data_IF_382821956389
#
_entry.id   IF_382821956389
#
_cell.length_a   1.000
_cell.length_b   1.000
_cell.length_c   1.000
_cell.angle_alpha   90.00
_cell.angle_beta   90.00
_cell.angle_gamma   90.00
#
_symmetry.space_group_name_H-M   'P 1'
#
loop_
_entity.id
_entity.type
_entity.pdbx_description
1 polymer ?
#
# COMPACT_ATOMS: atom_id res chain seq x y z
N UNK A 1 -9.28 8.30 -9.11
CA UNK A 1 -8.30 8.17 -8.77
C UNK A 1 -7.56 9.72 -7.87
N UNK A 2 -7.87 9.80 -6.83
CA UNK A 2 -7.55 10.52 -5.83
C UNK A 2 -6.53 11.40 -5.50
N UNK A 3 -5.82 12.82 -5.33
CA UNK A 3 -4.37 13.20 -4.85
C UNK A 3 -3.68 12.51 -4.10
N UNK A 4 -2.61 12.42 -4.66
CA UNK A 4 -1.29 11.90 -3.92
C UNK A 4 -0.22 12.92 -3.51
N UNK A 5 -0.91 12.82 -2.38
CA UNK A 5 0.06 14.17 -1.35
C UNK A 5 1.48 14.22 -1.80
N UNK A 6 2.15 12.85 -1.25
CA UNK A 6 3.40 12.12 -1.67
C UNK A 6 3.46 11.19 -2.52
N UNK A 7 4.51 11.86 -3.64
CA UNK A 7 5.22 10.53 -4.89
C UNK A 7 6.57 10.48 -4.28
N UNK A 8 6.84 9.40 -4.43
CA UNK A 8 8.33 9.06 -4.55
C UNK A 8 8.90 8.56 -5.84
N UNK A 9 9.73 9.49 -6.78
CA UNK A 9 10.75 9.07 -8.32
C UNK A 9 11.69 7.71 -7.61
N UNK A 10 11.90 6.71 -8.78
CA UNK A 10 13.21 5.70 -8.81
C UNK A 10 13.52 5.98 -10.04
N UNK A 11 15.15 5.95 -10.01
CA UNK A 11 15.71 6.26 -11.34
C UNK A 11 15.94 4.84 -11.54
N UNK A 12 16.25 4.46 -12.99
CA UNK A 12 17.26 3.25 -13.63
C UNK A 12 18.60 3.76 -13.54
N UNK A 13 19.27 1.69 -13.21
CA UNK A 13 20.67 1.78 -13.26
C UNK A 13 21.31 1.83 -14.50
N UNK A 14 21.72 2.82 -15.80
CA UNK A 14 22.42 3.07 -16.72
C UNK A 14 23.82 2.19 -16.54
N UNK A 15 23.79 0.67 -17.06
CA UNK A 15 24.95 0.49 -17.08
C UNK A 15 25.75 1.62 -18.38
N UNK A 16 26.82 2.26 -17.75
CA UNK A 16 27.89 2.97 -19.33
C UNK A 16 27.58 1.58 -19.61
N UNK A 17 27.51 1.27 -21.14
CA UNK A 17 28.71 0.54 -22.24
C UNK A 17 29.96 1.50 -22.82
N UNK A 18 30.82 1.36 -22.13
CA UNK A 18 32.12 2.16 -22.51
C UNK A 18 32.21 1.39 -24.43
N UNK A 19 31.87 2.00 -25.28
CA UNK A 19 32.65 2.33 -26.42
C UNK A 19 31.95 3.35 -27.42
N UNK A 20 32.52 4.52 -27.25
CA UNK A 20 32.88 5.69 -28.92
C UNK A 20 31.91 7.09 -28.33
N UNK A 21 32.68 8.14 -28.25
CA UNK A 21 31.80 9.40 -27.61
C UNK A 21 31.19 10.01 -29.29
N UNK A 22 30.14 10.24 -29.24
CA UNK A 22 29.75 11.89 -29.75
C UNK A 22 29.03 12.69 -29.15
N UNK A 23 28.50 13.57 -29.24
CA UNK A 23 28.18 14.87 -28.50
C UNK A 23 26.39 15.38 -28.83
N UNK A 24 26.09 15.60 -27.28
CA UNK A 24 25.11 16.27 -27.47
C UNK A 24 23.42 16.17 -28.08
N UNK A 25 22.22 16.01 -27.21
CA UNK A 25 21.84 16.93 -27.30
C UNK A 25 20.76 17.09 -25.50
N UNK A 26 20.91 18.14 -25.29
CA UNK A 26 19.93 19.00 -24.00
C UNK A 26 18.85 18.32 -23.11
N UNK A 27 18.54 17.86 -22.61
CA UNK A 27 17.20 17.18 -21.99
C UNK A 27 17.32 17.55 -20.50
N UNK A 28 16.51 18.11 -20.42
CA UNK A 28 16.20 19.19 -19.10
C UNK A 28 16.53 18.67 -17.78
N UNK A 29 17.62 18.54 -17.47
CA UNK A 29 17.77 18.37 -16.02
C UNK A 29 16.85 18.66 -15.04
N UNK A 30 15.85 18.15 -14.40
CA UNK A 30 14.76 18.38 -13.44
C UNK A 30 15.21 17.75 -12.41
N UNK A 31 16.11 18.20 -11.69
CA UNK A 31 16.51 18.00 -10.20
C UNK A 31 15.13 18.21 -9.30
N UNK A 32 14.35 17.87 -8.95
CA UNK A 32 13.48 18.03 -7.98
C UNK A 32 13.81 17.42 -6.83
N UNK A 33 14.45 18.44 -6.00
CA UNK A 33 15.54 17.74 -5.08
C UNK A 33 14.65 16.67 -4.09
N UNK A 34 14.73 15.80 -3.33
CA UNK A 34 13.63 14.91 -2.68
C UNK A 34 14.48 16.01 -1.30
N UNK A 35 13.33 16.02 -0.33
CA UNK A 35 13.91 16.53 0.64
C UNK A 35 14.42 15.79 1.19
N UNK A 36 16.11 16.19 2.30
CA UNK A 36 16.90 15.19 2.70
C UNK A 36 16.17 14.37 4.06
N UNK A 37 15.15 14.91 4.47
CA UNK A 37 14.56 14.83 5.47
C UNK A 37 14.33 12.81 5.41
N UNK A 38 14.15 12.50 4.04
CA UNK A 38 13.55 11.44 3.42
C UNK A 38 14.40 10.26 3.38
N UNK A 39 16.29 10.64 3.20
CA UNK A 39 17.34 9.94 3.65
C UNK A 39 17.70 9.71 4.85
N UNK A 40 17.21 10.89 5.66
CA UNK A 40 17.91 10.09 6.93
C UNK A 40 17.25 8.93 7.74
N UNK A 41 18.16 7.95 8.06
CA UNK A 41 17.94 7.15 8.60
C UNK A 41 18.08 7.77 10.19
N UNK A 42 17.04 6.76 10.71
CA UNK A 42 16.93 6.86 12.30
C UNK A 42 17.53 6.28 12.97
N UNK A 43 19.02 6.82 13.37
CA UNK A 43 19.79 5.69 14.23
C UNK A 43 19.61 5.99 16.10
N UNK A 44 19.47 4.72 16.84
CA UNK A 44 19.07 4.88 18.04
C UNK A 44 19.92 3.29 18.33
N UNK A 45 20.74 3.49 19.79
CA UNK A 45 21.19 2.41 20.35
C UNK A 45 21.80 1.31 19.57
N UNK A 46 22.34 2.03 18.24
CA UNK A 46 23.31 1.66 17.89
C UNK A 46 22.48 1.02 16.71
N UNK A 47 21.45 1.22 16.03
CA UNK A 47 20.85 0.19 15.10
C UNK A 47 19.83 1.24 14.35
N UNK A 48 20.05 1.13 12.97
CA UNK A 48 19.30 1.93 11.76
C UNK A 48 18.27 1.39 11.05
N UNK A 49 16.63 2.54 12.05
CA UNK A 49 15.25 2.37 11.83
C UNK A 49 15.50 2.82 10.59
N UNK A 50 14.20 2.46 9.37
CA UNK A 50 14.02 2.53 8.12
C UNK A 50 12.79 4.26 8.54
N UNK A 51 12.86 4.98 8.19
CA UNK A 51 12.18 6.36 8.31
C UNK A 51 10.58 6.27 7.54
N UNK A 52 10.00 4.81 6.80
CA UNK A 52 9.07 4.72 6.09
C UNK A 52 7.49 4.81 7.17
N UNK A 53 8.09 5.46 8.10
CA UNK A 53 6.71 5.38 9.52
C UNK A 53 6.76 6.76 9.87
N UNK A 54 7.79 7.62 9.88
CA UNK A 54 8.06 8.87 10.41
C UNK A 54 6.48 9.84 10.22
N UNK A 55 6.08 9.86 11.32
CA UNK A 55 5.09 11.30 11.18
C UNK A 55 3.87 10.66 11.68
N UNK A 56 3.81 8.99 11.78
CA UNK A 56 2.46 8.55 12.03
C UNK A 56 2.79 8.03 13.70
N UNK A 57 1.13 8.25 14.53
CA UNK A 57 1.36 7.98 16.06
C UNK A 57 2.26 6.85 16.52
N UNK A 58 2.24 5.59 16.45
CA UNK A 58 2.83 4.93 16.84
C UNK A 58 4.54 4.76 16.77
N UNK A 59 4.49 5.37 15.70
CA UNK A 59 6.27 5.61 15.51
C UNK A 59 6.76 6.82 15.90
N UNK A 60 6.31 7.97 16.52
CA UNK A 60 6.98 8.91 17.07
C UNK A 60 7.48 8.40 18.60
N UNK A 61 8.64 9.19 18.72
CA UNK A 61 9.15 8.94 20.20
C UNK A 61 8.54 9.13 21.03
N UNK A 62 7.72 10.08 21.67
CA UNK A 62 6.47 10.53 22.29
C UNK A 62 5.44 10.12 22.12
N UNK A 63 5.02 9.56 21.49
CA UNK A 63 3.50 9.03 21.31
C UNK A 63 2.99 8.10 22.66
N UNK A 64 2.09 7.96 23.17
CA UNK A 64 1.65 7.55 23.63
C UNK A 64 0.27 6.68 23.30
N UNK A 65 0.79 5.56 23.16
CA UNK A 65 -0.72 4.88 21.93
C UNK A 65 -1.26 3.75 23.22
N UNK A 66 -2.52 3.88 23.36
CA UNK A 66 -3.13 3.05 24.18
C UNK A 66 -3.52 1.79 23.39
N UNK A 67 -5.36 1.43 23.04
CA UNK A 67 -5.04 0.42 22.28
C UNK A 67 -5.06 0.41 21.20
N UNK A 68 -4.44 -0.73 20.71
CA UNK A 68 -3.57 -1.01 19.20
C UNK A 68 -4.79 -1.99 18.54
N UNK A 69 -5.39 -1.52 17.45
CA UNK A 69 -5.62 -2.86 16.58
C UNK A 69 -4.52 -3.12 15.36
N UNK A 70 -4.02 -4.24 14.88
CA UNK A 70 -3.08 -4.44 14.24
C UNK A 70 -4.65 -5.43 12.68
N UNK A 71 -5.11 -5.18 11.66
CA UNK A 71 -5.32 -5.52 10.59
C UNK A 71 -4.94 -6.04 9.31
N UNK A 72 -4.93 -7.57 9.03
CA UNK A 72 -4.25 -8.17 8.42
C UNK A 72 -2.74 -9.10 9.07
N UNK A 73 -3.09 -9.99 10.16
CA UNK A 73 -2.55 -10.69 10.55
C UNK A 73 -3.27 -11.65 9.47
N UNK A 74 -3.87 -11.76 9.15
CA UNK A 74 -5.24 -13.04 8.61
C UNK A 74 -5.96 -12.13 7.85
N UNK A 75 -7.74 -12.72 7.57
CA UNK A 75 -8.66 -11.96 6.97
C UNK A 75 -9.31 -10.57 7.84
N UNK A 76 -8.68 -10.64 8.98
CA UNK A 76 -9.20 -9.44 10.11
C UNK A 76 -10.33 -9.57 10.08
N UNK A 77 -11.16 -10.00 9.59
CA UNK A 77 -13.02 -10.20 9.29
C UNK A 77 -13.69 -10.64 10.65
N UNK A 78 -13.01 -11.53 11.67
CA UNK A 78 -13.28 -12.05 13.47
C UNK A 78 -13.15 -10.78 13.70
N UNK A 79 -11.80 -9.99 14.00
CA UNK A 79 -11.60 -9.00 14.84
C UNK A 79 -12.43 -7.82 15.26
N UNK A 80 -13.26 -7.64 13.87
CA UNK A 80 -14.21 -6.61 13.60
C UNK A 80 -15.72 -7.33 14.13
N UNK A 81 -16.06 -8.38 13.10
CA UNK A 81 -17.06 -9.06 13.57
C UNK A 81 -17.50 -9.35 15.52
N UNK A 82 -16.23 -9.62 15.96
CA UNK A 82 -16.53 -9.82 17.02
C UNK A 82 -16.86 -8.33 17.90
N UNK A 83 -15.90 -7.29 17.54
CA UNK A 83 -16.00 -5.90 18.13
C UNK A 83 -17.85 -5.44 17.82
N UNK A 84 -18.19 -5.98 16.62
CA UNK A 84 -19.57 -5.56 16.56
C UNK A 84 -20.80 -6.13 17.45
N UNK A 85 -20.33 -7.52 17.40
CA UNK A 85 -21.04 -8.21 18.68
C UNK A 85 -20.92 -8.33 19.86
N UNK A 86 -19.70 -7.35 20.43
CA UNK A 86 -19.46 -7.45 21.47
C UNK A 86 -18.90 -5.66 21.86
N UNK A 87 -20.62 -4.38 21.89
CA UNK A 87 -20.48 -3.88 21.62
C UNK A 87 -19.97 -2.53 23.06
N UNK A 88 -19.75 -3.61 24.07
CA UNK A 88 -19.13 -3.08 25.48
C UNK A 88 -17.50 -3.42 25.40
N UNK A 89 -16.88 -4.12 24.28
CA UNK A 89 -15.60 -3.85 24.20
C UNK A 89 -14.93 -2.58 23.90
N UNK A 90 -14.35 -2.23 23.77
CA UNK A 90 -13.53 -0.75 24.87
C UNK A 90 -12.84 0.05 23.11
N UNK A 91 -13.31 1.15 22.44
CA UNK A 91 -12.86 1.29 21.32
C UNK A 91 -11.18 1.70 21.02
N UNK A 92 -10.36 1.46 20.04
CA UNK A 92 -9.46 1.52 19.33
C UNK A 92 -8.80 3.14 19.43
N UNK A 93 -7.41 3.49 19.84
CA UNK A 93 -6.84 4.72 19.47
C UNK A 93 -6.28 4.89 18.31
N UNK A 94 -5.99 3.65 18.07
CA UNK A 94 -5.29 3.14 16.59
C UNK A 94 -5.61 2.26 15.95
N UNK A 95 -5.85 2.16 14.38
CA UNK A 95 -6.28 0.96 14.11
C UNK A 95 -5.52 0.90 12.72
N UNK A 96 -4.41 -0.14 12.81
CA UNK A 96 -3.60 -0.60 11.44
C UNK A 96 -4.34 -0.98 10.72
N UNK A 97 -4.41 -1.46 9.30
CA UNK A 97 -4.86 -2.10 8.15
C UNK A 97 -3.79 -1.92 7.44
N UNK A 98 -3.27 -3.36 6.92
CA UNK A 98 -2.24 -3.60 5.84
C UNK A 98 -2.91 -4.59 4.72
N UNK A 99 -2.61 -4.62 3.80
CA UNK A 99 -2.24 -5.55 2.27
C UNK A 99 -3.50 -6.26 2.74
N UNK A 100 -4.85 -5.89 2.46
CA UNK A 100 -6.47 -6.15 2.41
C UNK A 100 -6.89 -5.71 1.34
N UNK A 101 -6.47 -5.21 0.18
CA UNK A 101 -7.29 -5.39 -0.99
C UNK A 101 -7.97 -6.74 -1.84
N UNK A 102 -6.76 -7.89 -1.40
CA UNK A 102 -7.92 -9.25 -2.16
C UNK A 102 -8.48 -9.77 -0.70
N UNK A 103 -9.30 -9.05 0.32
CA UNK A 103 -9.72 -9.71 1.39
C UNK A 103 -10.89 -9.56 1.97
N UNK A 104 -10.82 -8.10 1.78
CA UNK A 104 -12.13 -7.07 1.68
C UNK A 104 -12.89 -6.80 0.80
N UNK A 105 -14.09 -7.21 1.12
CA UNK A 105 -15.03 -7.16 0.09
C UNK A 105 -15.75 -5.71 -0.43
N UNK A 106 -16.20 -4.91 1.14
CA UNK A 106 -17.16 -3.39 1.10
C UNK A 106 -15.65 -2.86 1.30
N UNK A 107 -15.29 -1.51 0.94
CA UNK A 107 -14.06 -0.97 1.88
C UNK A 107 -14.67 0.48 2.41
N UNK A 108 -16.15 0.50 2.16
CA UNK A 108 -16.62 1.77 2.54
C UNK A 108 -17.58 1.30 3.87
N UNK A 109 -17.73 -0.07 4.23
CA UNK A 109 -18.72 -0.47 5.26
C UNK A 109 -17.18 -0.75 6.10
N UNK A 110 -16.13 -1.35 5.80
CA UNK A 110 -15.23 -1.49 6.65
C UNK A 110 -14.58 -0.44 7.31
N UNK A 111 -14.19 0.66 6.63
CA UNK A 111 -13.61 1.95 6.77
C UNK A 111 -14.95 2.64 8.09
N UNK A 112 -15.79 2.83 7.56
CA UNK A 112 -17.27 2.87 8.31
C UNK A 112 -16.75 2.25 9.74
N UNK A 113 -16.90 0.98 9.73
CA UNK A 113 -16.57 0.18 11.17
C UNK A 113 -15.19 0.51 11.84
N UNK A 114 -14.55 0.89 11.00
CA UNK A 114 -13.04 1.37 11.85
C UNK A 114 -12.96 2.83 11.83
N UNK A 115 -13.94 3.52 11.95
CA UNK A 115 -14.00 5.42 12.47
C UNK A 115 -15.22 4.78 13.49
N UNK A 116 -15.81 3.87 13.37
CA UNK A 116 -17.33 3.72 14.81
C UNK A 116 -16.05 3.30 15.77
N UNK A 117 -15.36 2.23 15.66
CA UNK A 117 -14.97 1.61 16.63
C UNK A 117 -13.21 2.19 17.42
N UNK A 118 -13.08 3.62 16.37
CA UNK A 118 -11.97 4.36 17.19
C UNK A 118 -12.71 5.65 18.10
N UNK A 119 -11.75 5.29 19.24
CA UNK A 119 -11.82 6.86 20.35
C UNK A 119 -11.90 7.65 19.08
N UNK A 120 -12.38 9.19 20.00
CA UNK A 120 -12.34 10.48 19.42
C UNK A 120 -11.07 10.89 19.66
N UNK A 121 -10.53 11.35 18.54
CA UNK A 121 -9.09 11.32 18.07
C UNK A 121 -8.26 10.50 17.72
N UNK A 122 -8.62 9.27 17.81
CA UNK A 122 -8.13 8.44 17.30
C UNK A 122 -7.94 8.11 15.78
N UNK A 123 -6.79 7.23 15.41
CA UNK A 123 -6.28 7.46 14.14
C UNK A 123 -6.44 5.65 13.10
N UNK A 124 -7.04 5.77 11.87
CA UNK A 124 -6.93 4.79 11.15
C UNK A 124 -5.70 4.74 9.66
N UNK A 125 -4.78 4.06 9.66
CA UNK A 125 -3.65 3.72 8.75
C UNK A 125 -4.07 2.59 8.08
N UNK A 126 -4.07 2.99 7.00
CA UNK A 126 -4.35 2.15 5.45
C UNK A 126 -3.13 1.69 4.65
N UNK A 127 -2.54 0.27 5.05
CA UNK A 127 -1.78 0.71 3.72
C UNK A 127 -1.34 -0.51 2.42
N UNK A 128 -2.20 -0.22 1.82
CA UNK A 128 -2.46 -0.97 0.79
C UNK A 128 -1.39 -0.79 -0.80
N UNK A 129 -1.59 -2.11 -1.69
CA UNK A 129 -0.75 -2.07 -3.05
C UNK A 129 -1.72 -2.25 -3.96
N UNK A 130 -1.59 -1.13 -4.98
CA UNK A 130 -2.16 -1.66 -6.38
C UNK A 130 -1.81 -3.17 -6.59
N UNK A 131 -3.17 -3.85 -7.45
CA UNK A 131 -2.06 -5.15 -7.80
C UNK A 131 -1.26 -4.75 -9.08
N UNK A 132 -1.95 -3.55 -9.79
CA UNK A 132 -1.81 -3.68 -11.28
C UNK A 132 -0.27 -2.84 -10.93
N UNK A 133 0.64 -3.46 -11.83
CA UNK A 133 2.37 -2.59 -12.70
C UNK A 133 2.04 -1.65 -12.72
N UNK A 134 2.75 -0.45 -12.49
CA UNK A 134 2.78 0.46 -13.51
C UNK A 134 4.55 0.72 -13.79
N UNK A 135 5.20 1.41 -14.27
CA UNK A 135 6.16 1.48 -15.28
C UNK A 135 6.16 3.19 -15.30
N UNK A 136 7.07 4.13 -15.14
CA UNK A 136 7.47 5.41 -15.33
C UNK A 136 8.04 6.06 -16.74
N UNK A 137 8.43 4.73 -17.74
CA UNK A 137 9.28 4.83 -18.80
C UNK A 137 8.67 4.26 -19.85
N UNK A 138 7.51 3.23 -19.47
CA UNK A 138 6.77 2.93 -20.68
C UNK A 138 7.31 1.56 -20.97
N UNK A 139 8.16 0.80 -20.04
CA UNK A 139 9.73 -0.29 -20.63
C UNK A 139 8.56 -0.96 -20.03
N UNK A 140 7.42 -1.32 -19.41
CA UNK A 140 6.82 -2.31 -19.30
C UNK A 140 6.15 -2.82 -20.25
N UNK A 141 5.80 -3.94 -21.39
CA UNK A 141 5.16 -3.87 -22.25
C UNK A 141 3.96 -4.08 -21.73
N UNK A 142 2.61 -3.54 -22.91
CA UNK A 142 1.07 -3.90 -22.05
C UNK A 142 0.65 -5.27 -21.89
N UNK A 143 1.55 -5.94 -23.11
CA UNK A 143 1.24 -7.40 -23.25
C UNK A 143 2.25 -8.22 -22.63
N UNK A 144 3.00 -7.90 -21.46
CA UNK A 144 3.98 -8.79 -20.75
C UNK A 144 2.84 -9.67 -20.01
N UNK A 145 3.51 -10.76 -19.51
CA UNK A 145 2.92 -12.12 -19.02
C UNK A 145 2.44 -11.45 -17.62
N UNK A 146 3.30 -10.68 -17.31
CA UNK A 146 2.90 -9.96 -15.43
C UNK A 146 1.86 -9.14 -15.75
N UNK A 147 1.44 -8.30 -16.74
CA UNK A 147 0.27 -7.51 -17.04
C UNK A 147 -0.85 -8.18 -16.96
N UNK A 148 -0.93 -10.05 -17.70
CA UNK A 148 -2.21 -10.45 -18.34
C UNK A 148 -2.30 -11.54 -17.16
N UNK A 149 -1.39 -11.87 -16.32
CA UNK A 149 -1.44 -12.60 -14.79
C UNK A 149 -2.33 -11.53 -13.92
N UNK A 150 -2.58 -10.39 -14.43
CA UNK A 150 -3.29 -9.93 -13.17
C UNK A 150 -4.43 -9.00 -13.87
N UNK A 151 -4.60 -9.21 -14.85
CA UNK A 151 -5.39 -8.84 -16.28
C UNK A 151 -6.44 -10.47 -15.42
N UNK A 152 -5.77 -11.68 -15.59
CA UNK A 152 -6.69 -12.67 -15.36
C UNK A 152 -6.98 -12.84 -14.02
N UNK A 153 -6.13 -12.25 -12.57
CA UNK A 153 -6.97 -12.26 -11.60
C UNK A 153 -7.87 -11.22 -11.39
N UNK A 154 -8.05 -10.25 -12.29
CA UNK A 154 -9.39 -9.20 -11.91
C UNK A 154 -10.66 -10.02 -12.89
N UNK A 155 -10.50 -10.89 -14.01
CA UNK A 155 -11.22 -10.52 -14.06
C UNK A 155 -12.21 -12.36 -12.99
N UNK A 156 -11.17 -13.46 -12.63
CA UNK A 156 -11.80 -13.67 -11.53
C UNK A 156 -12.71 -13.48 -10.62
N UNK A 157 -11.52 -12.15 -9.77
CA UNK A 157 -12.33 -11.41 -8.43
C UNK A 157 -13.83 -11.04 -9.23
N UNK A 158 -13.47 -10.19 -10.50
CA UNK A 158 -15.55 -9.87 -11.24
C UNK A 158 -16.43 -11.24 -10.86
N UNK A 159 -15.85 -12.26 -11.35
CA UNK A 159 -16.69 -13.12 -11.35
C UNK A 159 -17.12 -13.17 -10.26
N UNK A 160 -16.45 -13.72 -9.25
CA UNK A 160 -16.88 -13.86 -7.67
C UNK A 160 -16.78 -12.65 -6.81
N UNK A 161 -17.47 -11.69 -7.65
CA UNK A 161 -17.97 -10.05 -6.86
C UNK A 161 -17.16 -9.63 -5.84
N UNK A 162 -15.80 -9.98 -5.92
CA UNK A 162 -14.89 -9.52 -4.80
C UNK A 162 -13.71 -8.80 -5.81
N UNK A 163 -14.62 -7.46 -6.47
CA UNK A 163 -13.38 -6.69 -6.93
C UNK A 163 -12.23 -6.17 -6.17
N UNK A 164 -11.36 -5.87 -6.91
CA UNK A 164 -9.88 -5.90 -6.57
C UNK A 164 -10.20 -4.21 -5.89
N UNK A 165 -9.73 -3.52 -4.96
CA UNK A 165 -10.77 -1.86 -4.72
C UNK A 165 -9.23 -0.79 -5.91
N UNK A 166 -9.23 -0.15 -6.04
CA UNK A 166 -8.29 0.84 -6.77
C UNK A 166 -8.04 1.58 -5.26
N UNK A 167 -6.82 1.50 -4.79
CA UNK A 167 -6.76 1.95 -3.54
C UNK A 167 -6.23 3.39 -3.22
N UNK A 168 -5.76 4.40 -4.19
CA UNK A 168 -6.11 5.66 -4.08
C UNK A 168 -7.73 6.13 -3.78
N UNK A 169 -8.71 5.11 -3.78
CA UNK A 169 -10.04 5.69 -4.32
C UNK A 169 -10.17 5.89 -2.40
N UNK A 170 -9.60 5.00 -1.54
CA UNK A 170 -9.52 4.90 0.35
C UNK A 170 -9.37 6.09 0.33
N UNK A 171 -8.56 6.92 0.38
CA UNK A 171 -8.22 8.08 0.59
C UNK A 171 -9.86 8.97 0.59
N UNK A 172 -10.60 9.02 -0.59
CA UNK A 172 -12.09 9.71 -0.35
C UNK A 172 -12.61 8.75 0.22
N UNK A 173 -12.62 7.71 0.32
CA UNK A 173 -13.87 6.99 1.15
C UNK A 173 -13.17 7.31 2.61
N UNK A 174 -12.00 7.17 3.27
CA UNK A 174 -11.99 8.04 4.50
C UNK A 174 -12.70 9.29 4.85
N UNK A 175 -12.44 10.38 3.86
CA UNK A 175 -13.25 11.84 3.94
C UNK A 175 -14.59 11.50 4.03
N UNK A 176 -15.03 10.55 3.15
CA UNK A 176 -17.10 10.22 3.34
C UNK A 176 -17.27 9.71 4.68
N UNK A 177 -16.20 9.14 5.49
CA UNK A 177 -16.60 8.57 6.65
C UNK A 177 -16.83 9.20 7.93
N UNK A 178 -15.79 10.11 7.53
CA UNK A 178 -16.15 11.12 8.77
C UNK A 178 -14.16 11.87 9.23
N UNK A 179 -13.25 11.19 8.53
CA UNK A 179 -12.08 11.10 9.10
C UNK A 179 -11.46 13.06 8.65
N UNK A 180 -10.82 13.86 9.57
CA UNK A 180 -9.91 14.83 9.40
C UNK A 180 -8.88 14.41 8.97
N UNK A 181 -8.47 15.66 8.37
CA UNK A 181 -6.46 15.58 7.86
C UNK A 181 -6.02 14.01 7.07
N UNK A 182 -7.33 13.67 6.44
CA UNK A 182 -6.53 12.42 5.70
C UNK A 182 -5.54 12.83 4.37
N UNK A 183 -4.17 12.92 4.89
CA UNK A 183 -2.79 12.35 3.98
C UNK A 183 -2.47 11.27 3.40
N UNK A 184 -2.29 10.98 2.11
CA UNK A 184 -1.94 9.87 1.50
C UNK A 184 -0.74 9.85 0.55
N UNK A 185 0.23 8.95 0.98
CA UNK A 185 1.59 9.02 0.51
C UNK A 185 1.20 7.17 -0.19
N UNK A 186 2.42 7.85 -1.75
CA UNK A 186 2.47 6.39 -2.54
C UNK A 186 4.24 6.30 -2.75
N UNK A 187 4.57 5.16 -2.63
CA UNK A 187 6.21 4.77 -2.82
C UNK A 187 5.82 3.78 -3.90
N UNK A 188 6.89 3.49 -4.10
CA UNK A 188 7.27 2.55 -5.64
C UNK A 188 7.84 1.07 -4.87
N UNK A 189 7.10 0.17 -5.54
CA UNK A 189 8.02 -1.11 -4.95
C UNK A 189 8.21 -1.81 -6.06
N UNK A 190 9.65 -2.18 -6.53
CA UNK A 190 9.80 -2.19 -7.61
C UNK A 190 10.08 -3.95 -7.47
N UNK A 191 9.64 -4.59 -9.19
CA UNK A 191 9.85 -5.91 -8.96
C UNK A 191 11.03 -6.75 -9.07
N UNK A 192 11.93 -6.21 -9.33
CA UNK A 192 13.43 -6.73 -9.30
C UNK A 192 14.15 -5.15 -9.08
N UNK A 193 15.44 -5.92 -9.24
CA UNK A 193 16.73 -4.56 -8.88
C UNK A 193 16.97 -3.42 -10.28
N UNK A 194 16.37 -3.34 -11.01
CA UNK A 194 16.20 -2.36 -11.92
C UNK A 194 16.93 -1.10 -11.58
N UNK A 195 16.35 -0.47 -10.22
CA UNK A 195 16.67 0.97 -9.54
C UNK A 195 18.16 0.80 -9.08
N UNK A 196 18.71 1.98 -9.64
CA UNK A 196 20.04 2.44 -9.03
C UNK A 196 20.31 2.76 -7.86
N UNK A 197 18.99 3.02 -7.28
CA UNK A 197 19.06 3.41 -5.94
C UNK A 197 19.32 2.46 -4.74
N UNK A 198 20.20 1.81 -4.09
CA UNK A 198 21.03 1.00 -3.44
C UNK A 198 19.80 0.32 -2.28
N UNK A 199 18.76 0.85 -1.67
CA UNK A 199 17.93 0.52 -0.84
C UNK A 199 16.96 -0.17 -2.28
N UNK A 200 16.50 1.09 -3.16
CA UNK A 200 15.64 0.10 -4.02
C UNK A 200 15.50 -1.12 -4.29
N UNK A 201 17.06 -1.25 -4.91
CA UNK A 201 17.34 -2.25 -5.63
C UNK A 201 17.28 -3.42 -4.65
N UNK A 202 17.82 -3.29 -3.88
CA UNK A 202 17.54 -4.13 -2.00
C UNK A 202 16.31 -4.71 -2.16
N UNK A 203 15.21 -3.86 -1.97
CA UNK A 203 13.86 -3.37 -2.26
C UNK A 203 13.26 -4.71 -2.89
N UNK A 204 13.67 -4.14 -4.45
CA UNK A 204 13.09 -4.94 -5.58
C UNK A 204 13.38 -6.30 -5.59
N UNK A 205 14.71 -6.87 -4.85
CA UNK A 205 15.12 -8.38 -4.76
C UNK A 205 14.15 -8.68 -3.80
N UNK A 206 13.85 -8.22 -2.78
CA UNK A 206 12.90 -9.16 -1.56
C UNK A 206 11.36 -9.01 -2.34
N UNK A 207 10.83 -8.21 -2.94
CA UNK A 207 9.96 -8.06 -3.64
C UNK A 207 9.50 -8.88 -4.74
N UNK A 208 10.70 -9.43 -5.79
CA UNK A 208 11.24 -10.52 -5.97
C UNK A 208 10.74 -12.06 -6.02
N UNK A 209 11.51 -11.91 -4.50
CA UNK A 209 11.53 -13.36 -3.83
C UNK A 209 10.27 -13.46 -3.08
N UNK A 210 9.65 -12.62 -2.53
CA UNK A 210 8.03 -12.50 -1.88
C UNK A 210 7.20 -12.94 -3.09
N UNK A 211 7.09 -12.13 -3.86
CA UNK A 211 6.32 -12.23 -5.13
C UNK A 211 5.96 -13.74 -6.49
N UNK A 212 7.29 -14.39 -6.46
CA UNK A 212 7.87 -15.11 -7.79
C UNK A 212 7.48 -16.34 -6.76
N UNK A 213 7.47 -16.66 -5.65
CA UNK A 213 7.21 -17.85 -4.95
C UNK A 213 5.95 -17.58 -4.70
N UNK A 214 5.00 -16.68 -4.26
CA UNK A 214 3.53 -16.43 -4.18
C UNK A 214 2.60 -16.73 -5.09
N UNK A 215 2.99 -16.81 -7.05
CA UNK A 215 2.65 -16.37 -7.72
C UNK A 215 1.51 -18.13 -7.65
N UNK A 216 1.71 -18.69 -7.77
CA UNK A 216 1.02 -19.76 -7.83
C UNK A 216 0.48 -20.36 -7.06
N UNK A 217 0.64 -20.06 -5.92
CA UNK A 217 -0.53 -20.16 -4.16
C UNK A 217 -1.92 -19.01 -4.94
N UNK A 218 -1.10 -17.77 -5.28
CA UNK A 218 -2.42 -17.13 -5.38
C UNK A 218 -3.31 -17.19 -6.98
N UNK A 219 -2.92 -17.70 -7.54
CA UNK A 219 -3.81 -17.93 -9.18
C UNK A 219 -3.78 -19.15 -8.75
N UNK A 220 -3.29 -20.88 -8.26
CA UNK A 220 -3.90 -22.01 -9.29
C UNK A 220 -5.14 -22.16 -8.73
N UNK A 221 -5.88 -21.60 -7.63
CA UNK A 221 -7.32 -22.52 -7.30
C UNK A 221 -8.23 -21.09 -8.14
N UNK A 222 -8.60 -19.89 -8.40
CA UNK A 222 -9.10 -18.86 -9.23
C UNK A 222 -8.78 -19.63 -10.47
N UNK A 223 -7.70 -20.01 -11.32
CA UNK A 223 -7.68 -19.97 -12.52
C UNK A 223 -7.83 -21.43 -12.84
N UNK A 224 -7.81 -22.65 -12.00
CA UNK A 224 -8.26 -23.92 -12.78
C UNK A 224 -10.08 -23.66 -12.18
N UNK A 225 -10.63 -23.38 -11.30
CA UNK A 225 -11.66 -23.45 -10.32
C UNK A 225 -12.82 -22.38 -11.48
N UNK A 226 -12.70 -21.29 -11.78
CA UNK A 226 -13.17 -20.47 -12.62
C UNK A 226 -12.77 -19.77 -13.61
N UNK A 227 -11.66 -19.72 -14.05
CA UNK A 227 -11.15 -19.83 -15.79
C UNK A 227 -11.41 -21.34 -16.39
N UNK A 228 -11.54 -22.21 -15.56
CA UNK A 228 -11.33 -23.70 -16.23
C UNK A 228 -10.14 -24.43 -16.94
N UNK A 229 -8.73 -23.17 -16.08
CA UNK A 229 -7.48 -23.89 -16.61
C UNK A 229 -6.98 -25.29 -16.03
N UNK A 230 -6.38 -26.09 -16.87
CA UNK A 230 -5.38 -27.01 -16.13
C UNK A 230 -4.19 -26.23 -15.35
N UNK A 231 -4.01 -27.44 -14.59
CA UNK A 231 -2.87 -27.15 -13.73
C UNK A 231 -1.58 -27.28 -14.36
N UNK A 232 -1.59 -27.91 -15.54
CA UNK A 232 -0.02 -27.66 -16.70
C UNK A 232 -0.49 -26.21 -17.30
N UNK A 233 -1.51 -25.88 -17.74
CA UNK A 233 -1.84 -24.43 -18.32
C UNK A 233 -1.32 -23.66 -17.79
N UNK A 234 -1.59 -23.77 -16.19
CA UNK A 234 -1.29 -22.79 -15.40
C UNK A 234 0.48 -22.66 -14.49
N UNK A 235 0.97 -24.16 -15.23
CA UNK A 235 2.16 -23.55 -14.62
C UNK A 235 3.29 -23.21 -15.76
N UNK A 236 2.47 -23.62 -16.99
CA UNK A 236 3.66 -23.47 -18.18
C UNK A 236 3.15 -21.55 -18.11
N UNK A 237 2.22 -20.95 -18.31
CA UNK A 237 2.04 -19.42 -18.09
C UNK A 237 2.77 -18.97 -17.00
N UNK A 238 3.21 -19.32 -15.93
CA UNK A 238 3.68 -19.56 -14.37
C UNK A 238 5.57 -18.98 -14.83
N UNK A 239 5.59 -19.86 -15.73
CA UNK A 239 6.95 -19.62 -15.91
C UNK A 239 7.16 -18.47 -16.70
N UNK A 240 6.35 -18.15 -17.96
CA UNK A 240 6.69 -16.63 -18.60
C UNK A 240 6.70 -15.67 -17.36
N UNK A 241 5.94 -15.67 -16.01
CA UNK A 241 5.15 -14.49 -15.49
C UNK A 241 6.62 -14.25 -14.45
N UNK A 242 7.27 -15.80 -14.21
CA UNK A 242 8.75 -15.56 -13.48
C UNK A 242 9.77 -14.70 -14.30
N UNK A 243 9.77 -14.97 -15.49
CA UNK A 243 10.85 -14.17 -16.41
C UNK A 243 10.26 -13.04 -16.41
N UNK A 244 9.41 -12.26 -16.73
CA UNK A 244 8.93 -10.91 -16.57
C UNK A 244 9.48 -10.34 -15.51
N UNK A 245 8.69 -11.07 -13.76
CA UNK A 245 9.60 -10.28 -12.84
C UNK A 245 11.50 -10.15 -12.68
N UNK A 246 11.71 -10.90 -13.28
CA UNK A 246 13.40 -11.30 -13.07
C UNK A 246 13.79 -10.24 -14.14
N UNK A 247 12.98 -9.65 -15.19
CA UNK A 247 13.53 -9.26 -16.14
C UNK A 247 13.80 -7.45 -15.59
N UNK A 248 15.01 -7.28 -15.73
CA UNK A 248 15.49 -5.73 -15.42
C UNK A 248 15.20 -4.86 -16.25
N UNK A 249 15.11 -5.42 -17.77
CA UNK A 249 14.49 -4.44 -18.94
C UNK A 249 13.23 -3.74 -18.33
N UNK A 250 12.43 -4.50 -17.95
CA UNK A 250 11.29 -4.34 -17.20
C UNK A 250 11.24 -3.25 -15.90
N UNK A 251 11.09 -1.62 -16.16
CA UNK A 251 10.80 -0.82 -15.04
C UNK A 251 9.64 -0.75 -14.38
N UNK A 252 9.31 -2.30 -14.03
CA UNK A 252 7.91 -2.42 -13.60
C UNK A 252 8.20 -2.01 -11.76
N UNK A 253 7.19 -1.71 -11.41
CA UNK A 253 6.93 -1.44 -9.74
C UNK A 253 5.17 -1.52 -9.46
N UNK A 254 5.24 -2.24 -8.08
CA UNK A 254 3.90 -1.69 -7.64
C UNK A 254 3.61 -0.80 -6.88
N UNK A 255 2.26 0.53 -7.46
CA UNK A 255 2.34 1.44 -5.93
C UNK A 255 1.66 0.80 -5.20
N UNK A 256 2.29 1.28 -3.59
CA UNK A 256 1.93 0.95 -2.10
C UNK A 256 1.66 2.48 -1.50
N UNK A 257 0.56 2.32 -0.94
CA UNK A 257 -0.17 3.42 -0.71
C UNK A 257 0.14 3.26 1.26
N UNK A 258 0.39 4.78 1.60
CA UNK A 258 -0.32 4.70 2.97
C UNK A 258 -0.99 5.97 3.76
N UNK A 259 -2.47 5.13 3.88
CA UNK A 259 -3.18 6.51 4.07
C UNK A 259 -3.46 6.59 5.70
N UNK A 260 -3.35 7.49 5.95
CA UNK A 260 -3.58 8.15 7.65
C UNK A 260 -4.86 8.89 7.51
N UNK A 261 -6.06 9.12 8.11
CA UNK A 261 -7.12 9.77 8.31
C UNK A 261 -7.54 9.98 10.24
N UNK A 262 -8.11 10.84 10.79
CA UNK A 262 -8.13 10.94 12.34
C UNK A 262 -9.53 11.43 12.68
N UNK A 263 -10.06 10.48 13.22
CA UNK A 263 -11.13 10.95 13.79
C UNK A 263 -11.30 12.26 14.86
N UNK A 264 -12.24 12.57 14.50
CA UNK A 264 -12.58 14.44 15.33
C UNK A 264 -12.54 13.96 16.75
N UNK A 265 -12.41 14.94 17.41
CA UNK A 265 -12.34 15.01 18.89
C UNK A 265 -13.93 15.22 19.33
N UNK A 266 -13.96 14.57 20.27
CA UNK A 266 -15.64 14.97 20.82
C UNK A 266 -15.27 16.51 21.60
N UNK A 267 -16.80 17.38 20.35
CA UNK A 267 -16.99 18.39 20.90
C UNK A 267 -17.64 18.73 22.57
N UNK A 268 -16.53 19.02 22.91
CA UNK A 268 -17.04 19.57 24.33
C UNK A 268 -17.83 20.05 24.71
N UNK A 269 -18.92 19.80 25.41
CA UNK A 269 -20.38 20.59 25.51
C UNK A 269 -20.14 21.50 26.80
N UNK A 270 -20.53 22.32 26.19
CA UNK A 270 -20.16 23.86 27.32
C UNK A 270 -21.13 23.75 28.55
N UNK A 271 -20.24 23.29 29.42
CA UNK A 271 -20.49 23.18 30.89
C UNK A 271 -22.39 24.04 31.19
N UNK A 272 -23.52 23.36 31.84
CA UNK A 272 -25.00 23.63 31.92
C UNK A 272 -24.41 25.39 32.60
N UNK A 273 -25.02 26.33 32.38
CA UNK A 273 -24.60 27.89 33.27
C UNK A 273 -24.97 27.38 34.29
N UNK A 274 -23.92 27.48 35.47
CA UNK A 274 -24.03 27.74 37.02
C UNK A 274 -25.69 28.14 37.35
N UNK A 275 -26.25 27.45 38.00
CA UNK A 275 -27.83 27.65 38.54
C UNK A 275 -27.14 29.10 39.70
N UNK A 276 -28.22 30.34 39.13
CA UNK A 276 -27.54 31.51 40.18
C UNK A 276 -28.59 30.46 41.57
N UNK A 277 -27.70 30.45 42.17
CA UNK A 277 -28.49 30.59 44.13
C UNK A 277 -29.32 32.00 44.26
N UNK A 278 -30.81 31.82 44.01
CA UNK A 278 -31.23 33.04 44.90
C UNK A 278 -31.19 32.91 46.62
#
# INVERSE_FOLDING_TARGET
MADIDHEVLIAADHEESDDSQSEVSNTASSTTSLSSSILQHRIENGRTYHRYKDGTPPCNEDAKVGRVLDVGSGSGSWAIDFGDLHPEAEPFEYIHSRFMTASIRNWEEYIKKCYDNLTPGGYLELQDADVMPRSDDDLLPKDAAIIEYVNLLKEVSKKLGREYVEVSSLKNMMIEAGFLDVEMRMYKWPHNEWPKDPRYKKLGFWTQENFGSALEAICMAPFTRVLGWTRDEVNVFLVQVRKDLKNKSYHAYSPVYCIVGRKPEKVATPAPAAAQSE
#
